data_IF_761952078777
#
_entry.id   IF_761952078777
#
_cell.length_a   1.000
_cell.length_b   1.000
_cell.length_c   1.000
_cell.angle_alpha   90.00
_cell.angle_beta   90.00
_cell.angle_gamma   90.00
#
_symmetry.space_group_name_H-M   'P 1'
#
loop_
_entity.id
_entity.type
_entity.pdbx_description
1 polymer ?
#
# COMPACT_ATOMS: atom_id res chain seq x y z
N UNK A 1 2.08 17.49 4.01
CA UNK A 1 3.06 16.09 3.45
C UNK A 1 2.30 14.76 2.19
N UNK A 2 2.41 15.76 1.21
CA UNK A 2 1.38 14.98 0.21
C UNK A 2 2.90 13.55 -0.44
N UNK A 3 1.93 12.20 -0.11
CA UNK A 3 1.94 11.52 -0.29
C UNK A 3 1.19 10.91 -0.74
N UNK A 4 0.99 10.90 -2.78
CA UNK A 4 -0.24 9.98 -3.08
C UNK A 4 0.11 8.77 -3.53
N UNK A 5 -0.44 7.67 -2.05
CA UNK A 5 -0.39 6.34 -1.97
C UNK A 5 -1.06 6.11 -2.98
N UNK A 6 -1.91 6.34 -3.22
CA UNK A 6 -3.12 6.15 -4.51
C UNK A 6 -2.04 5.64 -5.95
N UNK A 7 -1.22 7.00 -6.04
CA UNK A 7 -0.67 6.18 -7.53
C UNK A 7 0.61 5.65 -7.21
N UNK A 8 0.77 4.87 -6.17
CA UNK A 8 1.69 3.91 -5.31
C UNK A 8 1.55 2.30 -5.93
N UNK A 9 -0.12 2.61 -5.10
CA UNK A 9 -1.14 1.28 -4.88
C UNK A 9 -1.63 0.78 -6.92
N UNK A 10 -1.52 1.63 -7.40
CA UNK A 10 -2.20 1.70 -8.82
C UNK A 10 -0.93 1.14 -9.57
N UNK A 11 0.60 2.02 -9.57
CA UNK A 11 0.97 1.30 -10.54
C UNK A 11 1.77 -0.20 -9.95
N UNK A 12 1.59 -0.66 -8.37
CA UNK A 12 1.75 -1.99 -8.54
C UNK A 12 0.82 -2.66 -8.90
N UNK A 13 -0.39 -2.32 -8.91
CA UNK A 13 -1.51 -3.25 -9.62
C UNK A 13 -1.54 -3.29 -10.84
N UNK A 14 -0.50 -2.35 -11.68
CA UNK A 14 0.04 -2.47 -12.99
C UNK A 14 0.98 -3.64 -12.95
N UNK A 15 1.63 -3.92 -12.07
CA UNK A 15 2.84 -4.68 -12.38
C UNK A 15 2.06 -6.20 -12.08
N UNK A 16 1.44 -6.11 -11.11
CA UNK A 16 0.92 -7.32 -10.73
C UNK A 16 -0.54 -7.97 -12.17
N UNK A 17 -0.59 -6.88 -12.71
CA UNK A 17 -1.26 -7.44 -13.83
C UNK A 17 -0.70 -8.36 -15.47
N UNK A 18 0.96 -7.62 -15.03
CA UNK A 18 1.75 -7.80 -15.74
C UNK A 18 2.69 -9.04 -15.48
N UNK A 19 2.39 -9.99 -14.32
CA UNK A 19 3.46 -10.98 -13.63
C UNK A 19 5.24 -10.67 -13.57
N UNK A 20 4.93 -9.63 -13.51
CA UNK A 20 6.17 -8.99 -13.06
C UNK A 20 6.83 -10.10 -11.96
N UNK A 21 7.98 -10.08 -11.88
CA UNK A 21 9.14 -11.00 -10.93
C UNK A 21 9.37 -10.09 -9.74
N UNK A 22 8.82 -8.56 -9.91
CA UNK A 22 9.84 -7.43 -8.60
C UNK A 22 7.98 -7.19 -8.20
N UNK A 23 6.48 -7.94 -8.29
CA UNK A 23 5.70 -7.54 -7.07
C UNK A 23 6.27 -7.83 -5.83
N UNK A 24 7.01 -8.99 -5.47
CA UNK A 24 6.90 -8.83 -4.07
C UNK A 24 7.98 -7.66 -3.47
N UNK A 25 9.22 -7.89 -3.70
CA UNK A 25 9.97 -6.25 -3.47
C UNK A 25 8.84 -5.07 -3.30
N UNK A 26 8.30 -4.70 -4.23
CA UNK A 26 7.35 -3.71 -5.00
C UNK A 26 6.50 -3.47 -3.55
N UNK A 27 5.38 -4.82 -3.47
CA UNK A 27 4.55 -5.00 -2.27
C UNK A 27 4.86 -4.48 -0.90
N UNK A 28 6.02 -4.73 -0.43
CA UNK A 28 7.34 -4.57 0.22
C UNK A 28 7.27 -3.04 0.86
N UNK A 29 7.51 -2.37 0.05
CA UNK A 29 8.30 -0.83 -0.09
C UNK A 29 6.70 -0.80 0.09
N UNK A 30 5.50 -0.56 -1.17
CA UNK A 30 4.14 -0.28 -0.35
C UNK A 30 3.31 -0.34 1.06
N UNK A 31 3.91 -1.70 1.27
CA UNK A 31 3.18 -2.13 2.83
C UNK A 31 3.91 -0.65 3.62
N UNK A 32 5.15 -0.25 3.77
CA UNK A 32 5.94 0.28 4.84
C UNK A 32 5.50 1.80 4.48
N UNK A 33 5.30 2.40 3.16
CA UNK A 33 4.64 3.77 2.98
C UNK A 33 3.39 3.51 2.98
N UNK A 34 2.45 2.93 2.94
CA UNK A 34 0.51 2.88 3.65
C UNK A 34 0.52 2.81 5.11
N UNK A 35 1.43 2.06 5.77
CA UNK A 35 1.85 1.72 7.72
C UNK A 35 2.29 3.27 8.10
N UNK A 36 3.29 4.02 7.19
CA UNK A 36 3.89 5.61 7.37
C UNK A 36 2.56 6.48 7.41
N UNK A 37 1.73 5.94 6.14
CA UNK A 37 0.62 6.89 5.63
C UNK A 37 -0.14 6.67 6.68
N UNK A 38 -0.84 5.81 7.02
CA UNK A 38 -1.91 5.39 8.59
C UNK A 38 -1.66 6.28 9.35
N UNK A 39 -0.24 5.91 10.04
CA UNK A 39 0.12 6.65 11.42
C UNK A 39 -0.01 8.18 11.44
N UNK A 40 0.37 8.64 10.51
CA UNK A 40 0.73 10.21 10.11
C UNK A 40 -1.22 10.65 9.99
N UNK A 41 -1.96 9.74 9.12
CA UNK A 41 -3.61 10.23 8.87
C UNK A 41 -4.35 10.48 10.08
N UNK A 42 -3.57 9.16 10.87
CA UNK A 42 -4.28 8.98 12.40
C UNK A 42 -4.26 10.14 13.26
N UNK A 43 -3.13 11.02 13.20
CA UNK A 43 -3.19 11.99 14.14
C UNK A 43 -4.22 13.43 13.64
N UNK A 44 -4.63 13.12 12.81
CA UNK A 44 -5.90 13.79 12.16
C UNK A 44 -7.34 14.08 12.10
N UNK A 45 -7.99 14.56 13.24
CA UNK A 45 -9.25 14.25 13.16
C UNK A 45 -10.74 14.98 12.28
N UNK A 46 -9.97 15.01 10.97
CA UNK A 46 -10.60 14.75 9.51
C UNK A 46 -11.30 14.14 8.88
N UNK A 47 -12.07 13.96 8.02
CA UNK A 47 -13.07 12.99 7.96
C UNK A 47 -11.97 12.64 6.91
N UNK A 48 -11.16 12.80 5.78
CA UNK A 48 -11.11 12.51 4.62
C UNK A 48 -9.65 11.83 5.44
N UNK A 49 -8.79 12.07 6.52
CA UNK A 49 -7.77 11.89 7.13
C UNK A 49 -8.05 10.05 7.72
N UNK A 50 -9.10 9.82 8.49
CA UNK A 50 -9.80 9.08 8.94
C UNK A 50 -10.23 7.83 7.97
N UNK A 51 -10.28 8.83 6.61
CA UNK A 51 -11.05 7.50 5.86
C UNK A 51 -9.46 7.28 4.99
N UNK A 52 -8.66 8.42 4.90
CA UNK A 52 -7.20 7.85 4.07
C UNK A 52 -6.40 6.51 5.08
N UNK A 53 -6.33 7.18 6.45
CA UNK A 53 -5.88 6.10 7.33
C UNK A 53 -6.29 4.28 7.50
N UNK A 54 -7.76 4.11 7.10
CA UNK A 54 -8.36 2.96 6.83
C UNK A 54 -8.26 2.22 5.77
N UNK A 55 -7.84 3.18 4.31
CA UNK A 55 -7.76 2.50 3.18
C UNK A 55 -6.65 1.93 3.42
N UNK A 56 -5.38 2.82 3.59
CA UNK A 56 -3.87 2.38 3.84
C UNK A 56 -3.62 1.22 5.20
N UNK A 57 -4.44 0.62 5.68
CA UNK A 57 -4.26 -0.06 6.93
C UNK A 57 -4.98 -1.75 5.69
N UNK A 58 -6.21 -1.25 5.07
CA UNK A 58 -6.41 -2.47 4.35
C UNK A 58 -5.55 -2.68 3.22
N UNK A 59 -5.03 -1.13 2.62
CA UNK A 59 -4.11 -1.89 1.32
C UNK A 59 -3.11 -2.22 2.41
N UNK A 60 -2.42 -2.48 3.56
CA UNK A 60 -1.05 -2.62 3.91
C UNK A 60 -1.36 -4.42 4.05
N UNK A 61 -2.80 -4.99 4.71
CA UNK A 61 -2.83 -6.46 4.98
C UNK A 61 -3.09 -6.83 3.79
N UNK A 62 -3.68 -6.42 2.06
CA UNK A 62 -3.79 -7.06 1.36
C UNK A 62 -2.04 -7.14 0.92
N UNK A 63 -1.15 -6.29 0.87
CA UNK A 63 -0.11 -6.34 0.02
C UNK A 63 0.95 -7.49 0.97
N UNK A 64 1.02 -7.77 2.23
CA UNK A 64 1.12 -8.31 3.01
C UNK A 64 1.25 -9.81 3.36
N UNK A 65 -0.38 -9.77 2.64
CA UNK A 65 -0.61 -11.32 1.80
C UNK A 65 0.21 -11.54 0.12
N UNK A 66 0.11 -10.50 -0.50
CA UNK A 66 0.75 -10.74 -1.93
C UNK A 66 2.32 -10.96 -1.66
N UNK A 67 2.95 -10.06 -0.47
CA UNK A 67 4.63 -10.21 -0.39
C UNK A 67 4.87 -11.62 -0.35
N UNK A 68 3.90 -12.27 0.32
CA UNK A 68 4.17 -13.30 0.55
C UNK A 68 3.88 -14.95 -0.24
N UNK A 69 2.77 -14.47 -1.26
CA UNK A 69 2.57 -15.46 -2.22
C UNK A 69 3.29 -14.65 -3.49
N UNK A 70 3.73 -13.83 -4.08
CA UNK A 70 4.18 -13.58 -5.04
C UNK A 70 6.02 -13.95 -4.94
N UNK A 71 6.36 -14.33 -4.11
CA UNK A 71 7.62 -14.98 -4.00
C UNK A 71 7.82 -16.57 -4.58
N UNK A 72 6.21 -17.27 -5.28
CA UNK A 72 5.98 -18.57 -5.61
C UNK A 72 6.19 -18.65 -6.64
N UNK A 73 6.40 -17.37 -7.67
CA UNK A 73 6.46 -17.26 -9.41
C UNK A 73 7.57 -16.83 -9.51
#
# INVERSE_FOLDING_TARGET
MFISIGQLCWTIAGFMSRGSRFIAPLCRTCLEICEACAKECQKHNNTHCQSCATACQNAAEEYRKIAMVGAAI
#
